data_IF_522390824516
#
_entry.id   IF_522390824516
#
_cell.length_a   1.000
_cell.length_b   1.000
_cell.length_c   1.000
_cell.angle_alpha   90.00
_cell.angle_beta   90.00
_cell.angle_gamma   90.00
#
_symmetry.space_group_name_H-M   'P 1'
#
loop_
_entity.id
_entity.type
_entity.pdbx_description
1 polymer ?
#
# COMPACT_ATOMS: atom_id res chain seq x y z
N UNK A 1 -23.38 -3.26 51.41
CA UNK A 1 -23.94 -2.68 50.16
C UNK A 1 -22.43 -2.63 49.50
N UNK A 2 -22.10 -3.89 49.15
CA UNK A 2 -20.37 -4.63 48.93
C UNK A 2 -20.15 -5.47 48.07
N UNK A 3 -21.22 -6.04 47.65
CA UNK A 3 -21.63 -7.32 46.76
C UNK A 3 -21.13 -7.29 45.90
N UNK A 4 -20.88 -6.24 44.81
CA UNK A 4 -20.15 -5.95 43.80
C UNK A 4 -18.58 -6.15 43.74
N UNK A 5 -17.97 -5.67 44.93
CA UNK A 5 -16.26 -5.92 45.06
C UNK A 5 -15.82 -7.47 44.76
N UNK A 6 -16.81 -8.49 45.09
CA UNK A 6 -16.28 -9.63 45.34
C UNK A 6 -17.18 -10.63 44.47
N UNK A 7 -17.60 -9.93 42.92
CA UNK A 7 -17.86 -10.35 42.10
C UNK A 7 -16.64 -10.50 41.01
N UNK A 8 -16.07 -11.97 41.39
CA UNK A 8 -15.13 -12.94 40.98
C UNK A 8 -14.99 -12.36 39.60
N UNK A 9 -13.79 -11.96 39.02
CA UNK A 9 -13.33 -11.74 37.12
C UNK A 9 -13.53 -13.70 36.99
N UNK A 10 -14.41 -14.15 37.42
CA UNK A 10 -13.94 -15.82 36.90
C UNK A 10 -15.45 -15.99 36.47
N UNK A 11 -16.31 -15.72 36.36
CA UNK A 11 -17.21 -15.74 35.55
C UNK A 11 -17.57 -15.50 34.29
N UNK A 12 -16.62 -15.47 33.73
CA UNK A 12 -16.52 -14.95 32.42
C UNK A 12 -15.07 -15.53 31.65
N UNK A 13 -14.54 -16.87 32.62
CA UNK A 13 -13.59 -17.30 31.45
C UNK A 13 -13.91 -18.19 30.76
N UNK A 14 -13.57 -17.44 29.48
CA UNK A 14 -13.76 -18.09 27.83
C UNK A 14 -12.74 -19.11 28.41
N UNK A 15 -13.32 -20.40 28.50
CA UNK A 15 -12.50 -21.41 28.51
C UNK A 15 -11.63 -21.89 27.36
N UNK A 16 -10.57 -21.08 27.29
CA UNK A 16 -9.62 -21.81 26.41
C UNK A 16 -8.99 -22.61 26.75
N UNK A 17 -9.90 -23.75 25.78
CA UNK A 17 -9.19 -25.31 25.86
C UNK A 17 -7.69 -25.10 25.33
N UNK A 18 -6.83 -25.57 26.69
CA UNK A 18 -5.35 -25.93 26.15
C UNK A 18 -5.15 -26.81 24.97
N UNK A 19 -4.95 -26.62 23.80
CA UNK A 19 -4.43 -26.83 22.59
C UNK A 19 -3.25 -27.74 23.59
N UNK A 20 -3.07 -28.95 22.78
CA UNK A 20 -1.82 -29.59 22.68
C UNK A 20 -0.95 -29.00 21.81
N UNK A 21 0.33 -29.34 22.19
CA UNK A 21 1.38 -28.85 20.98
C UNK A 21 0.78 -29.64 19.56
N UNK A 22 0.68 -30.90 19.33
CA UNK A 22 -0.05 -31.74 18.35
C UNK A 22 -1.02 -30.97 17.76
N UNK A 23 -1.91 -30.71 18.62
CA UNK A 23 -3.39 -30.34 18.59
C UNK A 23 -3.20 -28.61 17.77
N UNK A 24 -2.02 -27.96 17.93
CA UNK A 24 -2.18 -26.69 17.41
C UNK A 24 -1.18 -26.63 16.28
N UNK A 25 -0.33 -27.72 16.02
CA UNK A 25 0.15 -27.84 14.47
C UNK A 25 -0.81 -28.47 13.62
N UNK A 26 -1.50 -29.29 14.35
CA UNK A 26 -2.41 -29.97 13.12
C UNK A 26 -3.43 -28.64 12.37
N UNK A 27 -4.32 -27.84 13.53
CA UNK A 27 -4.78 -26.43 13.46
C UNK A 27 -4.31 -25.84 12.29
N UNK A 28 -3.23 -25.36 12.71
CA UNK A 28 -2.33 -24.68 11.65
C UNK A 28 -1.88 -25.01 10.52
N UNK A 29 -1.67 -26.44 10.17
CA UNK A 29 -1.24 -26.72 8.53
C UNK A 29 -2.75 -26.76 8.46
N UNK A 30 -4.02 -26.92 9.03
CA UNK A 30 -5.29 -26.71 8.40
C UNK A 30 -5.51 -25.14 7.98
N UNK A 31 -5.23 -24.45 8.34
CA UNK A 31 -5.48 -23.38 8.41
C UNK A 31 -4.44 -22.92 6.90
N UNK A 32 -3.35 -23.08 7.05
CA UNK A 32 -2.58 -22.83 6.03
C UNK A 32 -2.86 -23.95 4.66
N UNK A 33 -3.41 -24.53 4.51
CA UNK A 33 -4.19 -25.39 3.69
C UNK A 33 -5.06 -24.77 3.43
N UNK A 34 -5.96 -24.45 4.07
CA UNK A 34 -7.40 -23.62 3.54
C UNK A 34 -7.21 -22.07 2.80
N UNK A 35 -6.16 -21.23 3.30
CA UNK A 35 -5.70 -20.39 2.51
C UNK A 35 -4.44 -20.70 1.48
N UNK A 36 -3.80 -21.71 1.06
CA UNK A 36 -3.37 -21.90 0.14
C UNK A 36 -4.17 -22.53 -1.06
N UNK A 37 -5.34 -23.34 -0.40
CA UNK A 37 -6.03 -23.64 -1.48
C UNK A 37 -6.49 -22.96 -2.53
N UNK A 38 -7.04 -21.40 -1.93
CA UNK A 38 -7.45 -20.18 -2.95
C UNK A 38 -6.77 -19.71 -3.82
N UNK A 39 -5.17 -20.12 -3.50
CA UNK A 39 -4.46 -19.25 -4.75
C UNK A 39 -4.34 -19.78 -6.01
N UNK A 40 -4.34 -19.20 -6.88
CA UNK A 40 -4.29 -19.49 -8.10
C UNK A 40 -2.61 -20.15 -8.44
N UNK A 41 -1.88 -19.87 -8.21
CA UNK A 41 0.01 -20.10 -7.89
C UNK A 41 -0.25 -20.72 -6.71
N UNK A 42 0.21 -21.83 -6.59
CA UNK A 42 0.17 -22.70 -4.65
C UNK A 42 2.16 -21.79 -4.58
N UNK A 43 1.90 -21.71 -3.43
CA UNK A 43 3.64 -21.55 -2.72
C UNK A 43 4.49 -22.72 -2.85
N UNK A 44 5.65 -22.54 -3.07
CA UNK A 44 6.57 -23.39 -2.40
C UNK A 44 6.91 -23.70 -1.07
N UNK A 45 6.89 -24.64 -0.50
CA UNK A 45 7.00 -24.52 1.05
C UNK A 45 8.67 -25.27 1.15
N UNK A 46 9.30 -24.33 1.89
CA UNK A 46 10.60 -25.07 2.40
C UNK A 46 11.19 -25.08 3.67
N UNK A 47 12.09 -26.23 3.85
CA UNK A 47 12.33 -26.42 5.34
C UNK A 47 13.58 -26.54 5.20
N UNK A 48 14.27 -25.76 6.33
CA UNK A 48 15.54 -25.47 6.81
C UNK A 48 16.51 -26.54 7.79
N UNK A 49 16.77 -27.40 7.64
CA UNK A 49 16.74 -28.69 8.53
C UNK A 49 17.71 -28.31 9.70
N UNK A 50 18.65 -27.22 9.26
CA UNK A 50 19.36 -26.64 10.69
C UNK A 50 18.41 -25.71 11.97
N UNK A 51 17.43 -25.04 11.32
CA UNK A 51 16.77 -24.21 12.18
C UNK A 51 15.56 -24.94 12.40
N UNK A 52 14.78 -26.16 11.40
CA UNK A 52 13.54 -26.37 11.40
C UNK A 52 12.58 -25.08 10.95
N UNK A 53 12.91 -24.30 10.40
CA UNK A 53 12.13 -23.35 9.62
C UNK A 53 11.27 -23.64 8.95
N UNK A 54 10.01 -23.47 8.89
CA UNK A 54 9.24 -23.45 7.39
C UNK A 54 8.86 -22.36 7.02
N UNK A 55 9.15 -21.36 5.86
CA UNK A 55 9.39 -20.66 4.58
C UNK A 55 8.37 -21.20 3.79
N UNK A 56 7.27 -20.01 3.43
CA UNK A 56 6.42 -20.73 1.82
C UNK A 56 7.00 -18.71 0.85
N UNK A 57 7.16 -19.72 0.10
CA UNK A 57 7.51 -18.74 -1.10
C UNK A 57 6.35 -18.11 -2.25
N UNK A 58 5.26 -17.09 -1.35
CA UNK A 58 3.82 -16.64 -1.87
C UNK A 58 4.46 -15.99 -3.31
N UNK A 59 3.19 -16.04 -3.97
CA UNK A 59 3.16 -14.89 -5.15
C UNK A 59 3.27 -13.85 -4.75
N UNK A 60 3.28 -13.15 -6.01
CA UNK A 60 3.87 -11.28 -5.77
C UNK A 60 2.66 -10.73 -5.42
N UNK A 61 1.49 -10.98 -5.94
CA UNK A 61 0.29 -10.23 -5.55
C UNK A 61 -0.39 -11.57 -5.37
N UNK A 62 -1.30 -11.35 -4.21
CA UNK A 62 -2.00 -12.23 -3.41
C UNK A 62 -3.44 -11.89 -4.11
N UNK A 63 -4.88 -12.91 -4.01
CA UNK A 63 -5.71 -12.66 -4.53
C UNK A 63 -6.66 -11.26 -4.24
N UNK A 64 -6.15 -11.27 -2.82
CA UNK A 64 -7.35 -10.15 -1.94
C UNK A 64 -6.73 -8.76 -2.48
N UNK A 65 -5.33 -9.16 -2.61
CA UNK A 65 -4.81 -7.35 -2.94
C UNK A 65 -4.89 -7.30 -4.66
N UNK A 66 -5.08 -8.04 -5.52
CA UNK A 66 -5.41 -7.41 -6.63
C UNK A 66 -6.78 -7.16 -6.54
N UNK A 67 -7.99 -7.30 -5.79
CA UNK A 67 -8.46 -6.28 -5.60
C UNK A 67 -8.93 -5.62 -5.33
N UNK A 68 -8.09 -4.96 -4.72
CA UNK A 68 -7.53 -3.66 -4.00
C UNK A 68 -6.83 -2.66 -5.45
N UNK A 69 -7.62 -1.61 -5.53
CA UNK A 69 -6.66 -0.77 -6.12
C UNK A 69 -5.27 -0.72 -5.87
N UNK A 70 -4.81 -0.28 -6.91
CA UNK A 70 -3.02 0.23 -6.24
C UNK A 70 -3.50 1.38 -5.47
N UNK A 71 -2.68 1.47 -4.46
CA UNK A 71 -2.43 2.66 -3.95
C UNK A 71 -2.28 4.38 -4.74
N UNK A 72 -2.43 5.03 -4.54
CA UNK A 72 -2.35 6.11 -5.80
C UNK A 72 -1.13 6.30 -5.51
N UNK A 73 0.42 6.68 -6.55
CA UNK A 73 1.31 7.22 -6.52
C UNK A 73 1.08 8.40 -5.62
N UNK A 74 2.00 8.22 -4.80
CA UNK A 74 1.98 9.50 -3.60
C UNK A 74 2.54 10.77 -4.53
N UNK A 75 1.82 11.96 -5.05
CA UNK A 75 1.81 12.71 -5.95
C UNK A 75 3.08 13.17 -5.52
N UNK A 76 3.77 13.42 -6.51
CA UNK A 76 5.43 14.07 -6.48
C UNK A 76 5.17 15.18 -6.02
N UNK A 77 5.22 16.08 -4.78
CA UNK A 77 5.02 17.68 -5.38
C UNK A 77 5.17 18.59 -6.37
N UNK A 78 3.96 18.97 -6.72
CA UNK A 78 3.97 19.70 -8.06
C UNK A 78 4.99 20.94 -7.98
N UNK A 79 5.98 20.77 -8.96
CA UNK A 79 7.28 22.04 -8.81
C UNK A 79 6.58 23.07 -8.87
N UNK A 80 6.68 24.19 -7.72
CA UNK A 80 6.39 25.39 -7.72
C UNK A 80 6.93 26.36 -8.84
N UNK A 81 5.63 26.71 -9.87
CA UNK A 81 6.05 27.72 -10.38
C UNK A 81 6.12 28.75 -9.95
N UNK A 82 7.31 30.18 -10.18
CA UNK A 82 7.77 31.15 -9.27
C UNK A 82 6.46 32.10 -9.55
N UNK A 83 5.84 32.70 -8.55
CA UNK A 83 4.97 33.87 -8.57
C UNK A 83 6.23 34.81 -9.11
N UNK A 84 5.33 35.51 -10.66
CA UNK A 84 6.07 36.54 -11.05
C UNK A 84 5.63 37.93 -10.03
N UNK A 85 6.88 38.26 -9.72
CA UNK A 85 6.86 39.79 -8.81
C UNK A 85 6.58 40.77 -9.88
N UNK A 86 5.71 41.62 -9.36
CA UNK A 86 5.01 42.57 -9.44
C UNK A 86 6.55 43.55 -10.19
N UNK A 87 5.96 44.59 -11.33
CA UNK A 87 6.70 45.59 -11.64
C UNK A 87 5.84 46.39 -12.52
N UNK A 88 6.20 47.83 -12.11
CA UNK A 88 5.00 49.02 -12.40
C UNK A 88 4.56 49.38 -13.44
N UNK A 89 3.74 49.14 -13.85
CA UNK A 89 3.13 50.09 -15.07
C UNK A 89 3.63 51.68 -15.03
N UNK A 90 4.17 52.45 -16.11
CA UNK A 90 3.68 54.10 -16.20
C UNK A 90 4.57 54.07 -17.93
N UNK A 91 3.56 54.68 -17.88
CA UNK A 91 2.95 55.78 -18.99
C UNK A 91 3.60 55.30 -20.33
N UNK A 92 2.61 55.47 -21.30
CA UNK A 92 1.94 56.12 -22.46
C UNK A 92 3.48 56.68 -23.42
N UNK A 93 2.75 56.17 -24.91
CA UNK A 93 3.54 56.93 -25.98
C UNK A 93 4.13 56.44 -27.25
N UNK A 94 3.39 56.53 -28.47
CA UNK A 94 3.40 57.13 -29.49
C UNK A 94 4.15 55.76 -30.74
N UNK A 95 3.70 55.67 -31.84
CA UNK A 95 3.73 55.61 -32.76
C UNK A 95 4.98 55.10 -33.49
N UNK A 96 4.91 54.36 -34.81
CA UNK A 96 5.18 54.53 -36.70
C UNK A 96 6.63 53.61 -36.23
N UNK A 97 6.81 52.40 -37.21
CA UNK A 97 6.76 52.85 -38.72
C UNK A 97 7.90 50.93 -38.75
N UNK A 98 7.02 50.33 -40.01
CA UNK A 98 7.39 50.12 -41.05
C UNK A 98 8.34 49.77 -41.48
N UNK A 99 8.62 48.60 -42.47
CA UNK A 99 9.17 47.94 -43.33
C UNK A 99 10.51 46.79 -42.70
N UNK A 100 10.53 45.85 -43.64
CA UNK A 100 10.13 45.01 -44.95
C UNK A 100 11.07 43.87 -44.60
N UNK A 101 10.54 42.71 -45.26
CA UNK A 101 11.08 41.57 -45.96
C UNK A 101 9.74 40.95 -46.67
N UNK A 102 9.50 40.50 -47.62
CA UNK A 102 9.76 39.82 -49.32
C UNK A 102 10.22 38.58 -49.32
N UNK A 103 9.07 37.82 -49.08
CA UNK A 103 9.10 36.34 -50.06
C UNK A 103 10.31 36.52 -51.11
N UNK A 104 10.68 35.04 -51.19
CA UNK A 104 11.44 34.64 -52.69
C UNK A 104 13.02 34.66 -52.42
N UNK A 105 13.22 32.99 -52.18
CA UNK A 105 13.67 32.86 -53.51
C UNK A 105 14.15 30.90 -53.55
N UNK A 106 14.06 30.17 -54.56
CA UNK A 106 14.02 29.10 -54.53
C UNK A 106 15.49 28.87 -55.63
N UNK A 107 16.47 28.10 -55.25
CA UNK A 107 17.00 26.81 -56.55
C UNK A 107 17.52 25.60 -55.60
#
# INVERSE_FOLDING_TARGET
>A
MFKFLFRRKSDQSVEVTKETQRETLLRAIGEVNEITATLDDKPAVTVDPNTGAITLTLPEQMPDEALALPAPEEALPEPEMPEAEDTPAKADGTEAKVEAETDSSKA
#
